data_IF_618937602630
#
_entry.id   IF_618937602630
#
_cell.length_a   1.000
_cell.length_b   1.000
_cell.length_c   1.000
_cell.angle_alpha   90.00
_cell.angle_beta   90.00
_cell.angle_gamma   90.00
#
_symmetry.space_group_name_H-M   'P 1'
#
loop_
_entity.id
_entity.type
_entity.pdbx_description
1 polymer ?
2 non-polymer ?
3 non-polymer ?
4 non-polymer ?
5 water ?
#
# COMPACT_ATOMS: atom_id res chain seq x y z
N UNK A 4 -19.96 -8.07 18.21
CA UNK A 4 -18.47 -7.87 18.06
C UNK A 4 -17.75 -7.95 19.41
N UNK A 5 -17.62 -9.17 19.94
CA UNK A 5 -17.15 -9.34 21.32
C UNK A 5 -15.74 -8.81 21.52
N UNK A 6 -15.47 -8.32 22.74
CA UNK A 6 -14.13 -7.91 23.12
C UNK A 6 -13.10 -9.00 22.84
N UNK A 7 -13.40 -10.22 23.27
CA UNK A 7 -12.56 -11.40 23.03
C UNK A 7 -13.33 -12.39 22.16
N UNK A 8 -13.24 -12.26 20.85
CA UNK A 8 -14.12 -13.10 20.02
C UNK A 8 -13.70 -14.56 19.93
N UNK A 9 -12.42 -14.83 20.15
CA UNK A 9 -11.92 -16.19 20.09
C UNK A 9 -11.87 -16.65 18.64
N UNK A 10 -11.49 -17.90 18.45
CA UNK A 10 -11.47 -18.52 17.13
C UNK A 10 -11.52 -20.03 17.29
N UNK A 11 -11.51 -20.76 16.16
CA UNK A 11 -11.49 -22.20 16.22
C UNK A 11 -10.76 -22.70 14.99
N UNK A 12 -10.35 -23.96 15.01
CA UNK A 12 -9.44 -24.44 13.95
C UNK A 12 -10.15 -24.66 12.60
N UNK A 13 -11.47 -24.78 12.62
CA UNK A 13 -12.21 -24.83 11.34
C UNK A 13 -12.00 -23.48 10.67
N UNK A 14 -12.24 -22.40 11.42
CA UNK A 14 -12.07 -21.03 10.89
C UNK A 14 -10.63 -20.77 10.45
N UNK A 15 -9.68 -21.19 11.29
CA UNK A 15 -8.27 -20.97 11.02
C UNK A 15 -7.77 -21.65 9.77
N UNK A 16 -8.27 -22.85 9.51
CA UNK A 16 -7.85 -23.63 8.36
C UNK A 16 -8.73 -23.34 7.13
N UNK A 17 -9.77 -22.53 7.28
CA UNK A 17 -10.76 -22.38 6.21
C UNK A 17 -10.17 -21.72 4.96
N UNK A 18 -10.47 -22.30 3.81
CA UNK A 18 -10.03 -21.75 2.54
C UNK A 18 -11.25 -21.46 1.65
N UNK A 19 -11.26 -20.29 1.01
CA UNK A 19 -12.27 -20.02 -0.05
C UNK A 19 -11.87 -20.86 -1.29
N UNK A 20 -12.84 -21.36 -2.03
CA UNK A 20 -12.55 -22.16 -3.24
C UNK A 20 -12.16 -21.22 -4.39
N UNK A 21 -10.88 -20.86 -4.41
CA UNK A 21 -10.24 -19.97 -5.38
C UNK A 21 -9.29 -20.79 -6.21
N UNK A 22 -9.29 -20.56 -7.52
CA UNK A 22 -8.23 -21.11 -8.37
C UNK A 22 -6.98 -20.23 -8.31
N UNK A 23 -6.16 -20.47 -7.30
CA UNK A 23 -4.90 -19.76 -7.16
C UNK A 23 -3.91 -20.28 -8.17
N UNK A 24 -3.16 -19.36 -8.75
CA UNK A 24 -2.06 -19.72 -9.64
C UNK A 24 -0.82 -18.87 -9.33
N UNK A 25 0.33 -19.34 -9.78
CA UNK A 25 1.54 -18.56 -9.70
C UNK A 25 1.94 -18.08 -11.07
N UNK A 26 2.84 -17.09 -11.07
CA UNK A 26 3.43 -16.63 -12.32
C UNK A 26 4.10 -17.81 -13.01
N UNK A 27 4.83 -18.63 -12.25
CA UNK A 27 5.49 -19.82 -12.85
C UNK A 27 4.49 -20.75 -13.56
N UNK A 28 3.33 -20.94 -12.95
CA UNK A 28 2.30 -21.81 -13.52
C UNK A 28 1.70 -21.21 -14.79
N UNK A 29 1.45 -19.90 -14.79
CA UNK A 29 0.96 -19.22 -15.97
C UNK A 29 2.05 -19.41 -17.08
N UNK A 30 3.30 -19.12 -16.77
CA UNK A 30 4.34 -19.26 -17.80
C UNK A 30 4.33 -20.68 -18.36
N UNK A 31 4.18 -21.66 -17.47
CA UNK A 31 4.25 -23.07 -17.88
C UNK A 31 3.12 -23.34 -18.86
N UNK A 32 1.97 -22.73 -18.59
CA UNK A 32 0.76 -22.95 -19.43
C UNK A 32 0.93 -22.37 -20.86
N UNK A 33 1.91 -21.49 -21.05
CA UNK A 33 2.17 -20.85 -22.33
C UNK A 33 3.36 -21.45 -23.06
N UNK A 34 3.89 -22.55 -22.55
CA UNK A 34 5.15 -23.09 -23.09
C UNK A 34 4.93 -23.48 -24.55
N UNK A 35 5.84 -23.02 -25.40
CA UNK A 35 5.74 -23.31 -26.82
C UNK A 35 4.74 -22.45 -27.59
N UNK A 36 4.01 -21.57 -26.91
CA UNK A 36 3.08 -20.70 -27.64
C UNK A 36 3.89 -19.54 -28.19
N UNK A 37 3.69 -19.17 -29.46
CA UNK A 37 4.46 -18.06 -30.03
C UNK A 37 4.07 -16.73 -29.37
N UNK A 38 4.86 -15.69 -29.63
CA UNK A 38 4.57 -14.35 -29.11
C UNK A 38 3.12 -13.96 -29.41
N UNK A 39 2.49 -13.32 -28.44
CA UNK A 39 1.08 -12.94 -28.50
C UNK A 39 0.95 -11.60 -27.78
N UNK A 40 -0.19 -10.94 -27.92
CA UNK A 40 -0.44 -9.69 -27.20
C UNK A 40 -1.07 -10.00 -25.87
N UNK A 41 -0.59 -9.35 -24.82
CA UNK A 41 -1.24 -9.51 -23.52
C UNK A 41 -1.47 -8.13 -22.97
N UNK A 42 -2.37 -8.01 -22.01
CA UNK A 42 -2.74 -6.69 -21.58
C UNK A 42 -2.90 -6.63 -20.06
N UNK A 43 -2.73 -5.43 -19.54
CA UNK A 43 -2.85 -5.16 -18.11
C UNK A 43 -3.70 -3.93 -17.86
N UNK A 44 -4.58 -4.07 -16.87
CA UNK A 44 -5.17 -2.93 -16.21
C UNK A 44 -4.03 -2.19 -15.52
N UNK A 45 -4.17 -0.90 -15.26
CA UNK A 45 -3.17 -0.16 -14.51
C UNK A 45 -3.34 -0.11 -13.00
N UNK A 46 -4.45 0.47 -12.54
CA UNK A 46 -4.57 0.79 -11.13
C UNK A 46 -4.90 -0.43 -10.28
N UNK A 47 -4.00 -0.69 -9.35
CA UNK A 47 -4.03 -1.83 -8.40
C UNK A 47 -3.74 -3.13 -9.13
N UNK A 48 -3.31 -3.02 -10.39
CA UNK A 48 -2.87 -4.21 -11.10
C UNK A 48 -1.39 -4.14 -11.30
N UNK A 49 -0.92 -3.05 -11.85
CA UNK A 49 0.51 -2.88 -11.96
C UNK A 49 1.05 -1.73 -11.13
N UNK A 50 0.22 -0.72 -10.86
CA UNK A 50 0.65 0.39 -10.02
C UNK A 50 -0.30 0.51 -8.81
N UNK A 51 0.28 0.62 -7.65
CA UNK A 51 -0.48 1.09 -6.48
C UNK A 51 -0.49 2.60 -6.64
N UNK A 52 -1.54 3.10 -7.29
CA UNK A 52 -1.68 4.53 -7.59
C UNK A 52 -2.57 5.27 -6.62
N UNK A 53 -3.04 4.58 -5.57
CA UNK A 53 -3.84 5.23 -4.51
C UNK A 53 -3.26 6.55 -3.98
N UNK A 54 -1.93 6.71 -3.91
CA UNK A 54 -1.37 7.99 -3.43
C UNK A 54 -1.91 9.21 -4.22
N UNK A 55 -1.84 9.18 -5.56
CA UNK A 55 -2.45 10.19 -6.42
C UNK A 55 -3.98 10.32 -6.35
N UNK A 56 -4.68 9.18 -6.24
CA UNK A 56 -6.14 9.21 -6.08
C UNK A 56 -6.56 9.76 -4.72
N UNK A 57 -5.82 9.38 -3.65
CA UNK A 57 -5.98 9.93 -2.28
C UNK A 57 -5.74 11.46 -2.33
N UNK A 58 -4.61 11.87 -2.90
CA UNK A 58 -4.38 13.32 -3.03
C UNK A 58 -5.47 14.01 -3.86
N UNK A 59 -5.89 13.38 -4.96
CA UNK A 59 -6.91 13.94 -5.83
C UNK A 59 -8.23 14.14 -5.10
N UNK A 60 -8.65 13.12 -4.34
CA UNK A 60 -9.92 13.22 -3.63
C UNK A 60 -9.81 14.32 -2.56
N UNK A 61 -8.72 14.35 -1.82
CA UNK A 61 -8.55 15.38 -0.80
C UNK A 61 -8.60 16.79 -1.39
N UNK A 62 -7.93 16.97 -2.51
CA UNK A 62 -7.73 18.30 -3.12
C UNK A 62 -8.97 18.81 -3.84
N UNK A 63 -9.62 17.92 -4.59
CA UNK A 63 -10.68 18.29 -5.53
C UNK A 63 -12.13 17.97 -5.12
N UNK A 64 -12.32 16.94 -4.29
CA UNK A 64 -13.67 16.61 -3.81
C UNK A 64 -13.64 15.87 -2.49
N UNK A 65 -13.23 16.53 -1.40
CA UNK A 65 -13.11 15.83 -0.11
C UNK A 65 -14.38 15.14 0.41
N UNK A 66 -15.57 15.54 -0.08
CA UNK A 66 -16.81 14.97 0.45
C UNK A 66 -17.54 14.07 -0.55
N UNK A 67 -16.91 13.80 -1.70
CA UNK A 67 -17.57 13.00 -2.74
C UNK A 67 -16.54 12.32 -3.66
N UNK A 68 -17.06 11.67 -4.68
CA UNK A 68 -16.26 11.03 -5.72
C UNK A 68 -16.19 11.92 -6.95
N UNK A 69 -16.61 13.18 -6.82
CA UNK A 69 -16.64 14.08 -7.99
C UNK A 69 -15.30 14.30 -8.65
N UNK A 70 -14.20 14.16 -7.89
CA UNK A 70 -12.87 14.34 -8.47
C UNK A 70 -12.61 13.45 -9.69
N UNK A 71 -13.24 12.26 -9.73
CA UNK A 71 -13.07 11.33 -10.85
C UNK A 71 -13.74 11.82 -12.11
N UNK A 72 -14.52 12.90 -12.00
CA UNK A 72 -15.14 13.55 -13.14
C UNK A 72 -14.54 14.92 -13.40
N UNK A 73 -13.42 15.23 -12.75
CA UNK A 73 -12.88 16.58 -12.80
C UNK A 73 -11.64 16.58 -13.69
N UNK A 74 -11.71 17.20 -14.86
CA UNK A 74 -10.55 17.21 -15.77
C UNK A 74 -9.26 17.70 -15.11
N UNK A 75 -9.34 18.61 -14.15
CA UNK A 75 -8.17 19.16 -13.46
C UNK A 75 -7.44 18.05 -12.68
N UNK A 76 -8.20 17.13 -12.09
CA UNK A 76 -7.64 15.98 -11.41
C UNK A 76 -6.90 15.10 -12.41
N UNK A 77 -7.57 14.73 -13.49
CA UNK A 77 -6.96 13.77 -14.42
C UNK A 77 -5.67 14.31 -15.06
N UNK A 78 -5.65 15.59 -15.41
CA UNK A 78 -4.43 16.19 -15.94
C UNK A 78 -3.26 16.00 -14.97
N UNK A 79 -3.49 16.21 -13.68
CA UNK A 79 -2.49 15.93 -12.65
C UNK A 79 -2.13 14.47 -12.57
N UNK A 80 -3.16 13.61 -12.52
CA UNK A 80 -2.98 12.17 -12.29
C UNK A 80 -2.22 11.49 -13.45
N UNK A 81 -2.44 11.95 -14.68
CA UNK A 81 -1.84 11.35 -15.87
C UNK A 81 -0.58 12.03 -16.34
N UNK A 82 -0.15 13.09 -15.66
CA UNK A 82 1.05 13.82 -16.11
C UNK A 82 2.12 14.01 -15.02
N UNK A 83 2.14 13.09 -14.05
CA UNK A 83 3.20 13.12 -13.07
C UNK A 83 2.89 12.59 -11.67
N UNK A 84 1.62 12.54 -11.29
CA UNK A 84 1.35 11.99 -9.96
C UNK A 84 1.69 10.50 -9.88
N UNK A 85 1.83 9.83 -11.03
CA UNK A 85 2.33 8.46 -10.95
C UNK A 85 3.78 8.31 -10.54
N UNK A 86 4.51 9.42 -10.41
CA UNK A 86 5.84 9.35 -9.79
C UNK A 86 5.73 8.87 -8.35
N UNK A 87 4.54 9.00 -7.77
CA UNK A 87 4.28 8.55 -6.41
C UNK A 87 3.57 7.18 -6.39
N UNK A 88 3.26 6.63 -7.55
CA UNK A 88 2.62 5.30 -7.58
C UNK A 88 3.65 4.21 -7.38
N UNK A 89 3.29 3.16 -6.63
CA UNK A 89 4.25 2.10 -6.32
C UNK A 89 4.06 0.86 -7.21
N UNK A 90 5.04 0.54 -8.06
CA UNK A 90 4.92 -0.62 -8.94
C UNK A 90 4.74 -1.87 -8.11
N UNK A 91 3.88 -2.79 -8.59
CA UNK A 91 3.64 -4.04 -7.90
C UNK A 91 4.62 -5.12 -8.36
N UNK A 92 5.17 -5.85 -7.39
CA UNK A 92 6.10 -6.94 -7.73
C UNK A 92 5.48 -7.99 -8.62
N UNK A 93 4.20 -8.28 -8.39
CA UNK A 93 3.53 -9.27 -9.25
C UNK A 93 3.60 -8.81 -10.70
N UNK A 94 3.45 -7.49 -10.91
CA UNK A 94 3.54 -6.95 -12.26
C UNK A 94 4.96 -7.00 -12.85
N UNK A 95 5.97 -6.71 -12.04
CA UNK A 95 7.35 -6.87 -12.46
C UNK A 95 7.59 -8.30 -12.95
N UNK A 96 7.08 -9.27 -12.20
CA UNK A 96 7.35 -10.67 -12.59
C UNK A 96 6.61 -11.04 -13.88
N UNK A 97 5.34 -10.67 -13.93
CA UNK A 97 4.55 -10.96 -15.15
C UNK A 97 5.08 -10.27 -16.39
N UNK A 98 5.39 -8.99 -16.27
CA UNK A 98 5.90 -8.26 -17.42
C UNK A 98 7.28 -8.82 -17.84
N UNK A 99 8.15 -9.12 -16.87
CA UNK A 99 9.44 -9.76 -17.24
C UNK A 99 9.23 -11.07 -18.01
N UNK A 100 8.26 -11.87 -17.55
CA UNK A 100 7.98 -13.17 -18.11
C UNK A 100 7.46 -13.04 -19.54
N UNK A 101 6.56 -12.10 -19.76
CA UNK A 101 5.95 -11.87 -21.07
C UNK A 101 6.96 -11.26 -22.05
N UNK A 102 7.77 -10.33 -21.55
CA UNK A 102 8.88 -9.77 -22.35
C UNK A 102 9.81 -10.89 -22.80
N UNK A 103 10.20 -11.76 -21.87
CA UNK A 103 11.09 -12.90 -22.19
C UNK A 103 10.50 -13.75 -23.28
N UNK A 104 9.17 -13.93 -23.27
CA UNK A 104 8.47 -14.64 -24.35
C UNK A 104 8.45 -13.90 -25.68
N UNK A 105 8.77 -12.60 -25.67
CA UNK A 105 8.62 -11.80 -26.88
C UNK A 105 7.19 -11.33 -27.11
N UNK A 106 6.38 -11.35 -26.06
CA UNK A 106 4.99 -10.90 -26.16
C UNK A 106 4.87 -9.38 -26.26
N UNK A 107 3.78 -8.90 -26.86
CA UNK A 107 3.50 -7.46 -26.90
C UNK A 107 2.80 -7.10 -25.59
N UNK A 108 3.19 -6.00 -24.95
CA UNK A 108 2.62 -5.57 -23.66
C UNK A 108 1.74 -4.37 -23.93
N UNK A 109 0.47 -4.50 -23.54
CA UNK A 109 -0.52 -3.44 -23.65
C UNK A 109 -1.06 -3.09 -22.29
N UNK A 110 -1.37 -1.82 -22.12
CA UNK A 110 -2.01 -1.37 -20.89
C UNK A 110 -3.30 -0.72 -21.29
N UNK A 111 -4.40 -1.16 -20.69
CA UNK A 111 -5.72 -0.65 -21.05
C UNK A 111 -6.37 -0.17 -19.78
N UNK A 112 -6.65 1.13 -19.75
CA UNK A 112 -7.12 1.77 -18.52
C UNK A 112 -8.47 2.45 -18.70
N UNK A 113 -9.27 2.46 -17.63
CA UNK A 113 -10.49 3.26 -17.59
C UNK A 113 -10.29 4.65 -17.05
N UNK A 114 -9.04 5.05 -16.76
CA UNK A 114 -8.75 6.43 -16.36
C UNK A 114 -9.28 7.38 -17.45
N UNK A 115 -9.79 8.54 -17.06
CA UNK A 115 -10.20 9.48 -18.12
C UNK A 115 -9.02 9.95 -18.93
N UNK A 116 -9.21 10.11 -20.24
CA UNK A 116 -8.11 10.58 -21.08
C UNK A 116 -7.83 12.08 -20.91
N UNK A 117 -6.59 12.46 -21.20
CA UNK A 117 -6.18 13.83 -21.04
C UNK A 117 -5.45 14.31 -22.30
N UNK A 118 -5.14 15.61 -22.35
CA UNK A 118 -4.45 16.18 -23.51
C UNK A 118 -3.09 15.49 -23.80
N UNK A 119 -2.30 15.27 -22.77
CA UNK A 119 -1.02 14.57 -22.85
C UNK A 119 -1.08 13.51 -21.74
N UNK A 120 -0.17 12.52 -21.76
CA UNK A 120 -0.05 11.60 -20.61
C UNK A 120 1.40 11.15 -20.57
N UNK A 121 1.92 10.99 -19.37
CA UNK A 121 3.27 10.48 -19.16
C UNK A 121 3.25 9.12 -18.45
N UNK A 122 2.06 8.53 -18.38
CA UNK A 122 1.85 7.22 -17.73
C UNK A 122 2.57 6.12 -18.54
N UNK A 123 2.45 6.17 -19.87
CA UNK A 123 3.17 5.21 -20.74
C UNK A 123 4.66 5.20 -20.44
N UNK A 124 5.27 6.39 -20.35
CA UNK A 124 6.68 6.48 -19.97
C UNK A 124 6.99 5.92 -18.58
N UNK A 125 6.18 6.28 -17.59
CA UNK A 125 6.34 5.76 -16.25
C UNK A 125 6.37 4.24 -16.29
N UNK A 126 5.41 3.64 -16.99
CA UNK A 126 5.33 2.16 -17.05
C UNK A 126 6.53 1.50 -17.74
N UNK A 127 6.91 2.03 -18.90
CA UNK A 127 8.10 1.50 -19.63
C UNK A 127 9.38 1.62 -18.78
N UNK A 128 9.54 2.76 -18.12
CA UNK A 128 10.72 3.00 -17.29
C UNK A 128 10.71 2.12 -16.06
N UNK A 129 9.58 2.09 -15.33
CA UNK A 129 9.57 1.35 -14.05
C UNK A 129 9.67 -0.14 -14.29
N UNK A 130 9.05 -0.62 -15.35
CA UNK A 130 9.04 -2.05 -15.59
C UNK A 130 10.09 -2.49 -16.60
N UNK A 131 10.94 -1.55 -17.01
CA UNK A 131 12.06 -1.87 -17.90
C UNK A 131 11.52 -2.59 -19.13
N UNK A 132 10.46 -2.04 -19.71
CA UNK A 132 9.85 -2.66 -20.87
C UNK A 132 10.58 -2.19 -22.15
N UNK A 133 11.22 -3.11 -22.88
CA UNK A 133 11.89 -2.76 -24.14
C UNK A 133 10.94 -2.13 -25.16
N UNK A 134 11.50 -1.23 -25.95
CA UNK A 134 10.68 -0.49 -26.92
C UNK A 134 9.90 -1.41 -27.86
N UNK A 135 10.46 -2.56 -28.18
CA UNK A 135 9.82 -3.46 -29.11
C UNK A 135 8.57 -4.15 -28.50
N UNK A 136 8.52 -4.27 -27.17
CA UNK A 136 7.38 -4.89 -26.50
C UNK A 136 6.36 -3.86 -26.03
N UNK A 137 6.82 -2.61 -25.90
CA UNK A 137 6.03 -1.54 -25.27
C UNK A 137 4.96 -1.00 -26.23
N UNK A 138 3.81 -0.61 -25.68
CA UNK A 138 2.76 0.07 -26.43
C UNK A 138 2.17 1.17 -25.58
N UNK A 139 1.84 2.29 -26.21
CA UNK A 139 1.29 3.42 -25.46
C UNK A 139 -0.02 3.02 -24.78
N UNK A 140 -0.23 3.55 -23.59
CA UNK A 140 -1.44 3.25 -22.83
C UNK A 140 -2.71 3.54 -23.65
N UNK A 141 -3.64 2.62 -23.55
CA UNK A 141 -4.96 2.75 -24.17
C UNK A 141 -6.00 3.23 -23.14
N UNK A 142 -6.62 4.38 -23.40
CA UNK A 142 -7.71 4.87 -22.54
C UNK A 142 -9.03 4.43 -23.11
N UNK A 143 -9.65 3.47 -22.43
CA UNK A 143 -10.86 2.83 -22.93
C UNK A 143 -12.04 3.36 -22.11
N UNK A 144 -13.21 3.40 -22.71
CA UNK A 144 -14.35 3.77 -21.86
C UNK A 144 -15.59 4.01 -22.69
N UNK A 145 -16.53 4.73 -22.10
CA UNK A 145 -17.81 4.89 -22.78
C UNK A 145 -18.15 6.32 -23.20
N UNK A 146 -17.13 7.18 -23.26
CA UNK A 146 -17.34 8.57 -23.69
C UNK A 146 -17.40 8.61 -25.20
N UNK A 147 -18.02 9.64 -25.79
CA UNK A 147 -18.02 9.74 -27.26
C UNK A 147 -16.62 9.65 -27.87
N UNK A 148 -16.47 8.83 -28.90
CA UNK A 148 -15.22 8.61 -29.62
C UNK A 148 -14.34 7.51 -29.04
N UNK A 149 -14.70 7.03 -27.85
CA UNK A 149 -13.93 6.00 -27.17
C UNK A 149 -14.42 4.65 -27.55
N UNK A 150 -13.62 3.64 -27.28
CA UNK A 150 -14.06 2.28 -27.42
C UNK A 150 -13.89 1.62 -26.09
N UNK A 151 -14.67 0.57 -25.85
CA UNK A 151 -14.66 -0.06 -24.55
C UNK A 151 -13.42 -0.93 -24.40
N UNK A 152 -13.16 -1.30 -23.17
CA UNK A 152 -12.07 -2.20 -22.85
C UNK A 152 -12.20 -3.48 -23.69
N UNK A 153 -13.40 -4.06 -23.73
CA UNK A 153 -13.65 -5.28 -24.54
C UNK A 153 -13.27 -5.06 -25.98
N UNK A 154 -13.65 -3.89 -26.51
CA UNK A 154 -13.41 -3.60 -27.92
C UNK A 154 -11.91 -3.48 -28.20
N UNK A 155 -11.18 -2.87 -27.27
CA UNK A 155 -9.74 -2.72 -27.41
C UNK A 155 -9.04 -4.05 -27.26
N UNK A 156 -9.53 -4.94 -26.41
CA UNK A 156 -8.93 -6.26 -26.31
C UNK A 156 -9.07 -7.04 -27.61
N UNK A 157 -10.24 -6.92 -28.26
CA UNK A 157 -10.44 -7.57 -29.56
C UNK A 157 -9.53 -6.95 -30.63
N UNK A 158 -9.52 -5.62 -30.70
CA UNK A 158 -8.74 -4.83 -31.66
C UNK A 158 -7.27 -5.22 -31.62
N UNK A 159 -6.70 -5.30 -30.43
CA UNK A 159 -5.28 -5.63 -30.30
C UNK A 159 -5.01 -7.13 -30.21
N UNK A 160 -6.04 -7.95 -30.35
CA UNK A 160 -5.93 -9.41 -30.21
C UNK A 160 -5.24 -9.83 -28.88
N UNK A 161 -5.61 -9.15 -27.82
CA UNK A 161 -5.04 -9.43 -26.51
C UNK A 161 -5.61 -10.77 -26.00
N UNK A 162 -4.73 -11.73 -25.77
CA UNK A 162 -5.14 -13.10 -25.42
C UNK A 162 -5.27 -13.36 -23.92
N UNK A 163 -4.56 -12.57 -23.12
CA UNK A 163 -4.57 -12.68 -21.66
C UNK A 163 -4.73 -11.25 -21.15
N UNK A 164 -5.63 -11.03 -20.19
CA UNK A 164 -5.76 -9.70 -19.61
C UNK A 164 -5.74 -9.79 -18.10
N UNK A 165 -4.81 -9.04 -17.51
CA UNK A 165 -4.65 -9.03 -16.07
C UNK A 165 -5.31 -7.81 -15.43
N UNK A 166 -6.06 -8.03 -14.35
CA UNK A 166 -6.63 -6.92 -13.62
C UNK A 166 -7.18 -7.30 -12.26
N UNK A 167 -7.45 -6.29 -11.47
CA UNK A 167 -7.96 -6.48 -10.13
C UNK A 167 -9.49 -6.35 -10.02
N UNK A 168 -10.14 -5.68 -10.99
CA UNK A 168 -11.59 -5.44 -10.86
C UNK A 168 -12.44 -6.46 -11.63
N UNK A 169 -13.70 -6.62 -11.22
CA UNK A 169 -14.60 -7.55 -11.91
C UNK A 169 -14.64 -7.21 -13.38
N UNK A 170 -14.73 -5.91 -13.69
CA UNK A 170 -14.85 -5.48 -15.08
C UNK A 170 -13.66 -5.84 -15.95
N UNK A 171 -12.47 -6.02 -15.34
CA UNK A 171 -11.32 -6.48 -16.10
C UNK A 171 -11.52 -7.92 -16.53
N UNK A 172 -12.03 -8.74 -15.62
CA UNK A 172 -12.25 -10.15 -15.93
C UNK A 172 -13.41 -10.32 -16.95
N UNK A 173 -14.52 -9.62 -16.72
CA UNK A 173 -15.64 -9.76 -17.67
C UNK A 173 -15.30 -9.21 -19.06
N UNK A 174 -14.50 -8.15 -19.13
CA UNK A 174 -14.12 -7.57 -20.42
C UNK A 174 -13.32 -8.64 -21.20
N UNK A 175 -12.43 -9.36 -20.51
CA UNK A 175 -11.71 -10.45 -21.15
C UNK A 175 -12.63 -11.58 -21.59
N UNK A 176 -13.51 -12.01 -20.70
CA UNK A 176 -14.36 -13.15 -20.98
C UNK A 176 -15.30 -12.86 -22.18
N UNK A 177 -15.85 -11.64 -22.21
CA UNK A 177 -16.76 -11.22 -23.29
C UNK A 177 -16.16 -11.39 -24.68
N UNK A 178 -14.83 -11.32 -24.78
CA UNK A 178 -14.19 -11.49 -26.08
C UNK A 178 -13.38 -12.76 -26.18
N UNK A 179 -13.50 -13.62 -25.16
CA UNK A 179 -12.88 -14.92 -25.18
C UNK A 179 -11.40 -14.89 -24.87
N UNK A 180 -10.93 -13.84 -24.17
CA UNK A 180 -9.56 -13.79 -23.71
C UNK A 180 -9.51 -14.44 -22.30
N UNK A 181 -8.30 -14.68 -21.83
CA UNK A 181 -8.08 -15.28 -20.53
C UNK A 181 -7.89 -14.17 -19.51
N UNK A 182 -8.90 -14.00 -18.66
CA UNK A 182 -8.83 -12.99 -17.65
C UNK A 182 -8.24 -13.58 -16.40
N UNK A 183 -7.21 -12.94 -15.87
CA UNK A 183 -6.47 -13.41 -14.72
C UNK A 183 -6.46 -12.31 -13.69
N UNK A 184 -6.86 -12.68 -12.47
CA UNK A 184 -7.12 -11.69 -11.41
C UNK A 184 -5.87 -11.42 -10.57
N UNK A 185 -5.62 -10.12 -10.32
CA UNK A 185 -4.59 -9.68 -9.34
C UNK A 185 -5.35 -9.12 -8.11
N UNK A 186 -4.85 -9.39 -6.90
CA UNK A 186 -5.44 -8.91 -5.64
C UNK A 186 -5.19 -7.41 -5.49
N UNK A 187 -6.24 -6.66 -5.15
CA UNK A 187 -6.11 -5.23 -4.82
C UNK A 187 -5.56 -5.11 -3.39
N UNK A 188 -4.56 -4.26 -3.16
CA UNK A 188 -3.99 -4.16 -1.81
C UNK A 188 -5.03 -3.61 -0.86
N UNK A 189 -4.97 -4.04 0.40
CA UNK A 189 -5.98 -3.65 1.41
C UNK A 189 -5.86 -2.18 1.83
N UNK A 190 -4.71 -1.56 1.56
CA UNK A 190 -4.53 -0.14 1.81
C UNK A 190 -4.80 0.71 0.57
N UNK A 191 -5.34 0.08 -0.50
CA UNK A 191 -5.87 0.89 -1.61
C UNK A 191 -7.00 1.78 -1.10
N UNK A 192 -7.16 2.96 -1.70
CA UNK A 192 -8.33 3.77 -1.36
C UNK A 192 -9.56 3.41 -2.15
N UNK A 193 -9.44 2.48 -3.10
CA UNK A 193 -10.62 2.10 -3.87
C UNK A 193 -11.29 0.94 -3.18
N UNK A 194 -12.39 1.24 -2.52
CA UNK A 194 -13.04 0.28 -1.62
C UNK A 194 -14.49 0.19 -2.01
N UNK A 195 -15.16 -0.94 -1.77
CA UNK A 195 -14.58 -2.09 -1.09
C UNK A 195 -13.67 -2.91 -2.03
N UNK A 196 -12.86 -3.77 -1.44
CA UNK A 196 -12.01 -4.67 -2.24
C UNK A 196 -12.92 -5.59 -3.05
N UNK A 197 -12.52 -5.94 -4.26
CA UNK A 197 -13.27 -6.91 -5.06
C UNK A 197 -13.13 -8.31 -4.49
N UNK A 198 -14.07 -9.17 -4.83
CA UNK A 198 -13.94 -10.58 -4.50
C UNK A 198 -13.19 -11.25 -5.61
N UNK A 199 -11.87 -11.24 -5.49
CA UNK A 199 -11.01 -11.92 -6.46
C UNK A 199 -11.45 -13.38 -6.59
N UNK A 200 -11.74 -13.85 -7.81
CA UNK A 200 -12.15 -15.25 -7.99
C UNK A 200 -13.68 -15.38 -8.14
N UNK A 201 -14.36 -14.24 -8.19
CA UNK A 201 -15.83 -14.19 -8.17
C UNK A 201 -16.46 -14.82 -9.40
N UNK A 202 -15.67 -15.01 -10.46
CA UNK A 202 -16.24 -15.61 -11.69
C UNK A 202 -15.57 -16.95 -11.97
N UNK A 203 -14.84 -17.48 -10.99
CA UNK A 203 -14.15 -18.75 -11.18
C UNK A 203 -12.84 -18.63 -11.94
N UNK A 204 -12.39 -17.40 -12.14
CA UNK A 204 -11.15 -17.15 -12.87
C UNK A 204 -9.89 -17.48 -12.00
N UNK A 205 -8.76 -17.63 -12.66
CA UNK A 205 -7.47 -17.72 -11.98
C UNK A 205 -7.18 -16.43 -11.21
N UNK A 206 -6.59 -16.59 -10.04
CA UNK A 206 -6.16 -15.46 -9.23
C UNK A 206 -4.69 -15.68 -8.92
N UNK A 207 -3.84 -14.69 -9.17
CA UNK A 207 -2.43 -14.84 -8.79
C UNK A 207 -2.16 -14.73 -7.29
N UNK A 208 -1.48 -15.75 -6.75
CA UNK A 208 -1.11 -15.69 -5.32
C UNK A 208 -0.31 -14.44 -5.02
N UNK A 209 -0.50 -13.95 -3.80
CA UNK A 209 0.38 -12.92 -3.19
C UNK A 209 0.53 -11.70 -4.06
N UNK A 210 -0.53 -11.37 -4.80
CA UNK A 210 -0.39 -10.38 -5.87
C UNK A 210 -0.87 -9.01 -5.35
N UNK A 211 -1.05 -8.89 -4.04
CA UNK A 211 -1.32 -7.59 -3.42
C UNK A 211 -0.12 -6.62 -3.37
N UNK A 212 1.11 -7.10 -3.63
CA UNK A 212 2.29 -6.22 -3.65
C UNK A 212 3.24 -6.50 -4.83
N UNK B 4 11.60 -22.72 -7.52
CA UNK B 4 10.92 -23.59 -6.49
C UNK B 4 9.83 -24.40 -7.17
N UNK B 5 9.24 -25.41 -6.52
CA UNK B 5 8.39 -26.35 -7.28
C UNK B 5 7.22 -25.71 -8.02
N UNK B 6 6.93 -26.18 -9.22
CA UNK B 6 5.81 -25.64 -9.99
C UNK B 6 4.52 -25.76 -9.19
N UNK B 7 4.32 -26.92 -8.55
CA UNK B 7 3.09 -27.21 -7.79
C UNK B 7 3.47 -27.65 -6.39
N UNK B 8 3.74 -26.69 -5.49
CA UNK B 8 4.27 -26.99 -4.15
C UNK B 8 3.26 -27.67 -3.25
N UNK B 9 1.96 -27.43 -3.47
CA UNK B 9 1.00 -28.11 -2.59
C UNK B 9 0.96 -27.51 -1.17
N UNK B 10 0.15 -28.11 -0.29
CA UNK B 10 0.05 -27.65 1.07
C UNK B 10 -0.53 -28.75 1.94
N UNK B 11 -0.77 -28.48 3.22
CA UNK B 11 -1.44 -29.50 4.05
C UNK B 11 -2.09 -28.76 5.18
N UNK B 12 -2.99 -29.42 5.90
CA UNK B 12 -3.84 -28.67 6.83
C UNK B 12 -3.11 -28.23 8.11
N UNK B 13 -2.02 -28.88 8.42
CA UNK B 13 -1.22 -28.42 9.54
C UNK B 13 -0.66 -27.04 9.17
N UNK B 14 -0.09 -26.92 7.97
CA UNK B 14 0.40 -25.63 7.47
C UNK B 14 -0.71 -24.56 7.35
N UNK B 15 -1.86 -24.95 6.84
CA UNK B 15 -2.96 -24.02 6.61
C UNK B 15 -3.44 -23.44 7.90
N UNK B 16 -3.44 -24.24 8.95
CA UNK B 16 -3.96 -23.78 10.24
C UNK B 16 -2.88 -23.20 11.14
N UNK B 17 -1.62 -23.25 10.70
CA UNK B 17 -0.51 -22.94 11.60
C UNK B 17 -0.51 -21.48 12.02
N UNK B 18 -0.31 -21.20 13.32
CA UNK B 18 -0.27 -19.85 13.84
C UNK B 18 1.08 -19.65 14.53
N UNK B 19 1.73 -18.53 14.22
CA UNK B 19 2.87 -18.06 15.03
C UNK B 19 2.36 -17.63 16.42
N UNK B 20 3.14 -17.88 17.48
CA UNK B 20 2.68 -17.52 18.83
C UNK B 20 2.88 -16.02 19.04
N UNK B 21 1.87 -15.26 18.60
CA UNK B 21 1.90 -13.80 18.62
C UNK B 21 0.79 -13.37 19.60
N UNK B 22 1.11 -12.40 20.45
CA UNK B 22 0.10 -11.76 21.29
C UNK B 22 -0.68 -10.72 20.48
N UNK B 23 -1.71 -11.15 19.76
CA UNK B 23 -2.50 -10.22 18.96
C UNK B 23 -3.48 -9.49 19.85
N UNK B 24 -3.69 -8.21 19.59
CA UNK B 24 -4.70 -7.43 20.34
C UNK B 24 -5.54 -6.61 19.36
N UNK B 25 -6.69 -6.15 19.82
CA UNK B 25 -7.47 -5.23 19.02
C UNK B 25 -7.42 -3.87 19.70
N UNK B 26 -7.85 -2.84 18.99
CA UNK B 26 -7.95 -1.51 19.57
C UNK B 26 -8.92 -1.53 20.76
N UNK B 27 -10.02 -2.28 20.63
CA UNK B 27 -10.99 -2.37 21.73
C UNK B 27 -10.36 -3.00 22.96
N UNK B 28 -9.53 -4.03 22.75
CA UNK B 28 -8.84 -4.65 23.88
C UNK B 28 -7.85 -3.70 24.53
N UNK B 29 -7.14 -2.91 23.72
CA UNK B 29 -6.23 -1.93 24.29
C UNK B 29 -7.01 -0.91 25.13
N UNK B 30 -8.09 -0.38 24.56
CA UNK B 30 -8.89 0.65 25.25
C UNK B 30 -9.45 0.11 26.56
N UNK B 31 -9.94 -1.13 26.52
CA UNK B 31 -10.40 -1.81 27.72
C UNK B 31 -9.30 -1.94 28.80
N UNK B 32 -8.09 -2.27 28.37
CA UNK B 32 -6.95 -2.40 29.26
C UNK B 32 -6.62 -1.09 29.98
N UNK B 33 -7.06 0.04 29.39
CA UNK B 33 -6.75 1.38 29.91
C UNK B 33 -7.95 1.98 30.65
N UNK B 34 -9.02 1.20 30.80
CA UNK B 34 -10.26 1.71 31.39
C UNK B 34 -9.97 2.28 32.75
N UNK B 35 -10.40 3.52 32.96
CA UNK B 35 -10.22 4.16 34.23
C UNK B 35 -8.88 4.83 34.45
N UNK B 36 -7.90 4.65 33.57
CA UNK B 36 -6.61 5.33 33.76
C UNK B 36 -6.75 6.75 33.30
N UNK B 37 -6.28 7.71 34.10
CA UNK B 37 -6.40 9.13 33.72
C UNK B 37 -5.54 9.48 32.50
N UNK B 38 -5.74 10.65 31.93
CA UNK B 38 -4.89 11.14 30.85
C UNK B 38 -3.42 10.92 31.08
N UNK B 39 -2.74 10.47 30.03
CA UNK B 39 -1.31 10.26 30.04
C UNK B 39 -0.74 10.60 28.66
N UNK B 40 0.58 10.66 28.54
CA UNK B 40 1.18 10.86 27.21
C UNK B 40 1.32 9.52 26.46
N UNK B 41 0.98 9.52 25.18
CA UNK B 41 1.22 8.35 24.31
C UNK B 41 1.89 8.83 23.06
N UNK B 42 2.53 7.91 22.33
CA UNK B 42 3.32 8.34 21.19
C UNK B 42 3.09 7.38 20.05
N UNK B 43 3.28 7.89 18.83
CA UNK B 43 3.16 7.11 17.61
C UNK B 43 4.37 7.34 16.74
N UNK B 44 4.86 6.25 16.16
CA UNK B 44 5.77 6.36 15.05
C UNK B 44 4.94 6.91 13.89
N UNK B 45 5.57 7.47 12.85
CA UNK B 45 4.79 7.93 11.68
C UNK B 45 4.78 6.93 10.54
N UNK B 46 5.96 6.66 9.99
CA UNK B 46 6.00 5.95 8.72
C UNK B 46 5.71 4.47 8.88
N UNK B 47 4.69 4.03 8.15
CA UNK B 47 4.12 2.67 8.22
C UNK B 47 3.43 2.38 9.53
N UNK B 48 3.23 3.42 10.37
CA UNK B 48 2.43 3.26 11.58
C UNK B 48 1.14 4.03 11.47
N UNK B 49 1.26 5.33 11.18
CA UNK B 49 0.05 6.11 10.95
C UNK B 49 -0.10 6.54 9.49
N UNK B 50 1.02 6.64 8.74
CA UNK B 50 0.96 6.99 7.33
C UNK B 50 1.65 5.94 6.51
N UNK B 51 0.96 5.52 5.46
CA UNK B 51 1.64 4.84 4.37
C UNK B 51 2.30 5.90 3.51
N UNK B 52 3.55 6.20 3.87
CA UNK B 52 4.31 7.29 3.27
C UNK B 52 5.29 6.79 2.23
N UNK B 53 5.24 5.50 1.90
CA UNK B 53 6.04 4.94 0.78
C UNK B 53 6.03 5.74 -0.56
N UNK B 54 4.89 6.32 -0.96
CA UNK B 54 4.86 7.14 -2.19
C UNK B 54 5.99 8.18 -2.19
N UNK B 55 6.11 8.93 -1.12
CA UNK B 55 7.16 9.95 -1.01
C UNK B 55 8.58 9.40 -0.93
N UNK B 56 8.76 8.28 -0.22
CA UNK B 56 10.09 7.71 -0.07
C UNK B 56 10.50 7.06 -1.39
N UNK B 57 9.51 6.48 -2.07
CA UNK B 57 9.72 5.89 -3.38
C UNK B 57 10.12 6.99 -4.37
N UNK B 58 9.38 8.09 -4.37
CA UNK B 58 9.75 9.22 -5.24
C UNK B 58 11.13 9.72 -4.91
N UNK B 59 11.41 9.83 -3.60
CA UNK B 59 12.70 10.32 -3.17
C UNK B 59 13.86 9.46 -3.65
N UNK B 60 13.74 8.15 -3.43
CA UNK B 60 14.76 7.21 -3.93
C UNK B 60 15.02 7.34 -5.43
N UNK B 61 13.97 7.27 -6.22
CA UNK B 61 14.07 7.36 -7.68
C UNK B 61 14.70 8.68 -8.11
N UNK B 62 14.36 9.76 -7.39
CA UNK B 62 14.85 11.11 -7.71
C UNK B 62 16.28 11.33 -7.27
N UNK B 63 16.60 10.91 -6.05
CA UNK B 63 17.84 11.31 -5.39
C UNK B 63 18.93 10.26 -5.32
N UNK B 64 18.55 8.98 -5.43
CA UNK B 64 19.54 7.91 -5.39
C UNK B 64 18.96 6.60 -5.88
N UNK B 65 18.68 6.50 -7.17
CA UNK B 65 18.01 5.32 -7.73
C UNK B 65 18.74 4.02 -7.36
N UNK B 66 20.07 4.07 -7.25
CA UNK B 66 20.90 2.89 -6.97
C UNK B 66 21.35 2.70 -5.53
N UNK B 67 20.84 3.49 -4.59
CA UNK B 67 21.27 3.36 -3.20
C UNK B 67 20.27 3.92 -2.18
N UNK B 68 20.64 3.87 -0.92
CA UNK B 68 19.85 4.45 0.17
C UNK B 68 20.34 5.86 0.54
N UNK B 69 21.19 6.45 -0.30
CA UNK B 69 21.79 7.75 0.05
C UNK B 69 20.78 8.88 0.18
N UNK B 70 19.64 8.76 -0.51
CA UNK B 70 18.59 9.80 -0.41
C UNK B 70 18.17 10.08 1.04
N UNK B 71 18.27 9.05 1.88
CA UNK B 71 17.89 9.16 3.31
C UNK B 71 18.86 10.01 4.14
N UNK B 72 20.00 10.37 3.56
CA UNK B 72 20.92 11.29 4.23
C UNK B 72 21.01 12.62 3.45
N UNK B 73 20.14 12.78 2.46
CA UNK B 73 20.14 13.96 1.60
C UNK B 73 19.15 15.04 2.09
N UNK B 74 19.65 16.16 2.61
CA UNK B 74 18.78 17.26 3.07
C UNK B 74 17.76 17.72 2.04
N UNK B 75 18.07 17.63 0.74
CA UNK B 75 17.13 18.07 -0.31
C UNK B 75 15.94 17.10 -0.35
N UNK B 76 16.21 15.81 -0.12
CA UNK B 76 15.12 14.86 0.01
C UNK B 76 14.20 15.18 1.19
N UNK B 77 14.78 15.38 2.36
CA UNK B 77 13.98 15.62 3.57
C UNK B 77 13.15 16.87 3.46
N UNK B 78 13.71 17.90 2.83
CA UNK B 78 12.97 19.13 2.63
C UNK B 78 11.73 18.86 1.79
N UNK B 79 11.83 18.00 0.79
CA UNK B 79 10.62 17.67 0.01
C UNK B 79 9.67 16.81 0.82
N UNK B 80 10.23 15.80 1.48
CA UNK B 80 9.42 14.82 2.23
C UNK B 80 8.57 15.43 3.34
N UNK B 81 9.11 16.43 3.99
CA UNK B 81 8.51 16.98 5.22
C UNK B 81 7.70 18.23 4.96
N UNK B 82 7.65 18.66 3.70
CA UNK B 82 6.99 19.91 3.36
C UNK B 82 5.99 19.76 2.23
N UNK B 83 5.43 18.57 2.10
CA UNK B 83 4.40 18.42 1.09
C UNK B 83 4.22 17.03 0.51
N UNK B 84 5.26 16.20 0.54
CA UNK B 84 5.07 14.87 -0.12
C UNK B 84 4.11 13.98 0.66
N UNK B 85 3.86 14.32 1.92
CA UNK B 85 2.81 13.62 2.68
C UNK B 85 1.41 13.91 2.20
N UNK B 86 1.26 14.84 1.24
CA UNK B 86 -0.05 14.94 0.57
C UNK B 86 -0.42 13.62 -0.11
N UNK B 87 0.60 12.80 -0.43
CA UNK B 87 0.35 11.53 -1.09
C UNK B 87 0.40 10.38 -0.10
N UNK B 88 0.65 10.66 1.18
CA UNK B 88 0.70 9.59 2.17
C UNK B 88 -0.69 9.18 2.60
N UNK B 89 -0.94 7.88 2.69
CA UNK B 89 -2.31 7.41 2.91
C UNK B 89 -2.45 7.04 4.37
N UNK B 90 -3.31 7.75 5.10
CA UNK B 90 -3.49 7.46 6.54
C UNK B 90 -3.95 6.04 6.78
N UNK B 91 -3.40 5.43 7.84
CA UNK B 91 -3.78 4.05 8.22
C UNK B 91 -5.05 3.99 9.08
N UNK B 92 -5.98 3.10 8.74
CA UNK B 92 -7.23 2.94 9.51
C UNK B 92 -6.93 2.61 10.99
N UNK B 93 -5.94 1.76 11.20
CA UNK B 93 -5.59 1.40 12.58
C UNK B 93 -5.22 2.65 13.38
N UNK B 94 -4.52 3.59 12.71
CA UNK B 94 -4.17 4.86 13.33
C UNK B 94 -5.38 5.79 13.62
N UNK B 95 -6.31 5.87 12.67
CA UNK B 95 -7.54 6.61 12.91
C UNK B 95 -8.20 6.07 14.20
N UNK B 96 -8.27 4.74 14.30
CA UNK B 96 -8.97 4.12 15.42
C UNK B 96 -8.22 4.36 16.72
N UNK B 97 -6.89 4.21 16.69
CA UNK B 97 -6.07 4.41 17.89
C UNK B 97 -6.06 5.89 18.32
N UNK B 98 -5.95 6.80 17.36
CA UNK B 98 -5.89 8.23 17.70
C UNK B 98 -7.28 8.68 18.27
N UNK B 99 -8.37 8.27 17.62
CA UNK B 99 -9.70 8.55 18.17
C UNK B 99 -9.80 8.01 19.59
N UNK B 100 -9.29 6.81 19.82
CA UNK B 100 -9.39 6.23 21.16
C UNK B 100 -8.58 7.04 22.19
N UNK B 101 -7.39 7.46 21.81
CA UNK B 101 -6.59 8.27 22.74
C UNK B 101 -7.17 9.68 22.95
N UNK B 102 -7.82 10.22 21.92
CA UNK B 102 -8.55 11.48 22.15
C UNK B 102 -9.72 11.27 23.10
N UNK B 103 -10.44 10.16 22.94
CA UNK B 103 -11.52 9.83 23.88
C UNK B 103 -11.01 9.84 25.33
N UNK B 104 -9.83 9.26 25.52
CA UNK B 104 -9.23 9.16 26.84
C UNK B 104 -8.71 10.48 27.38
N UNK B 105 -8.59 11.50 26.54
CA UNK B 105 -7.98 12.74 27.01
C UNK B 105 -6.45 12.67 27.06
N UNK B 106 -5.87 11.67 26.38
CA UNK B 106 -4.43 11.56 26.33
C UNK B 106 -3.74 12.64 25.48
N UNK B 107 -2.52 12.94 25.86
CA UNK B 107 -1.62 13.78 25.08
C UNK B 107 -1.00 12.91 23.98
N UNK B 108 -1.07 13.38 22.72
CA UNK B 108 -0.58 12.55 21.60
C UNK B 108 0.69 13.12 20.97
N UNK B 109 1.74 12.29 20.92
CA UNK B 109 3.01 12.69 20.35
C UNK B 109 3.34 11.81 19.17
N UNK B 110 4.01 12.39 18.20
CA UNK B 110 4.54 11.62 17.08
C UNK B 110 6.05 11.71 17.12
N UNK B 111 6.71 10.55 17.11
CA UNK B 111 8.15 10.54 17.21
C UNK B 111 8.68 9.72 16.03
N UNK B 112 9.34 10.42 15.13
CA UNK B 112 9.75 9.82 13.87
C UNK B 112 11.27 9.83 13.66
N UNK B 113 11.75 8.82 12.97
CA UNK B 113 13.14 8.71 12.56
C UNK B 113 13.49 9.59 11.36
N UNK B 114 12.49 10.22 10.75
CA UNK B 114 12.77 11.26 9.75
C UNK B 114 13.72 12.34 10.29
N UNK B 115 14.53 12.89 9.38
CA UNK B 115 15.47 13.98 9.74
C UNK B 115 14.73 15.30 9.91
N UNK B 116 15.19 16.14 10.84
CA UNK B 116 14.61 17.48 11.00
C UNK B 116 14.91 18.39 9.80
N UNK B 117 13.96 19.26 9.47
CA UNK B 117 14.13 20.16 8.35
C UNK B 117 13.88 21.58 8.81
N UNK B 118 14.03 22.55 7.93
CA UNK B 118 13.90 23.95 8.34
C UNK B 118 12.47 24.30 8.70
N UNK B 119 11.53 23.71 7.98
CA UNK B 119 10.09 23.87 8.25
C UNK B 119 9.54 22.46 8.01
N UNK B 120 8.33 22.21 8.49
CA UNK B 120 7.70 20.93 8.27
C UNK B 120 6.19 21.15 8.32
N UNK B 121 5.48 20.46 7.43
CA UNK B 121 4.03 20.53 7.37
C UNK B 121 3.43 19.21 7.84
N UNK B 122 4.28 18.33 8.36
CA UNK B 122 3.80 16.99 8.75
C UNK B 122 2.85 17.07 9.95
N UNK B 123 3.19 17.90 10.94
CA UNK B 123 2.29 18.04 12.09
C UNK B 123 0.91 18.46 11.62
N UNK B 124 0.83 19.44 10.72
CA UNK B 124 -0.48 19.83 10.18
C UNK B 124 -1.22 18.69 9.45
N UNK B 125 -0.50 17.96 8.61
CA UNK B 125 -1.09 16.84 7.88
C UNK B 125 -1.71 15.82 8.84
N UNK B 126 -0.99 15.53 9.93
CA UNK B 126 -1.47 14.57 10.93
C UNK B 126 -2.67 15.11 11.70
N UNK B 127 -2.58 16.34 12.20
CA UNK B 127 -3.70 16.91 12.98
C UNK B 127 -4.95 16.98 12.09
N UNK B 128 -4.77 17.40 10.85
CA UNK B 128 -5.91 17.50 9.91
C UNK B 128 -6.49 16.16 9.56
N UNK B 129 -5.64 15.22 9.20
CA UNK B 129 -6.17 13.97 8.67
C UNK B 129 -6.78 13.11 9.74
N UNK B 130 -6.19 13.16 10.91
CA UNK B 130 -6.70 12.40 12.05
C UNK B 130 -7.67 13.16 12.97
N UNK B 131 -7.98 14.41 12.63
CA UNK B 131 -8.97 15.19 13.42
C UNK B 131 -8.53 15.30 14.89
N UNK B 132 -7.27 15.62 15.09
CA UNK B 132 -6.74 15.68 16.43
C UNK B 132 -6.97 17.10 16.98
N UNK B 133 -7.68 17.26 18.10
CA UNK B 133 -7.88 18.62 18.63
C UNK B 133 -6.56 19.24 19.06
N UNK B 134 -6.57 20.58 19.09
CA UNK B 134 -5.38 21.33 19.52
C UNK B 134 -4.81 20.79 20.82
N UNK B 135 -5.65 20.56 21.83
CA UNK B 135 -5.12 20.23 23.14
C UNK B 135 -4.40 18.86 23.17
N UNK B 136 -4.85 17.89 22.37
CA UNK B 136 -4.20 16.59 22.32
C UNK B 136 -2.96 16.56 21.44
N UNK B 137 -2.89 17.48 20.49
CA UNK B 137 -1.85 17.46 19.47
C UNK B 137 -0.55 18.06 20.02
N UNK B 138 0.56 17.52 19.53
CA UNK B 138 1.89 18.07 19.83
C UNK B 138 2.70 18.04 18.57
N UNK B 139 3.60 19.01 18.37
CA UNK B 139 4.39 19.06 17.13
C UNK B 139 5.23 17.79 17.01
N UNK B 140 5.28 17.31 15.78
CA UNK B 140 6.06 16.12 15.49
C UNK B 140 7.52 16.29 15.97
N UNK B 141 8.02 15.22 16.60
CA UNK B 141 9.43 15.14 16.99
C UNK B 141 10.21 14.39 15.91
N UNK B 142 11.07 15.12 15.20
CA UNK B 142 11.93 14.54 14.17
C UNK B 142 13.23 14.11 14.82
N UNK B 143 13.26 12.87 15.28
CA UNK B 143 14.39 12.35 16.05
C UNK B 143 15.58 11.94 15.19
N UNK B 144 15.37 11.76 13.88
CA UNK B 144 16.48 11.39 13.02
C UNK B 144 16.89 9.92 13.13
N UNK B 145 17.92 9.57 12.40
CA UNK B 145 18.39 8.19 12.32
C UNK B 145 19.90 8.22 12.42
N UNK B 146 20.44 7.51 13.40
CA UNK B 146 21.90 7.49 13.61
C UNK B 146 22.21 6.05 14.02
N UNK B 147 22.78 5.25 13.12
CA UNK B 147 23.19 3.87 13.41
C UNK B 147 23.90 3.78 14.75
N UNK B 148 23.58 2.77 15.54
CA UNK B 148 24.20 2.61 16.84
C UNK B 148 23.44 3.27 17.98
N UNK B 149 22.49 4.15 17.66
CA UNK B 149 21.69 4.82 18.68
C UNK B 149 20.19 4.72 18.36
N UNK B 150 19.37 4.48 19.37
CA UNK B 150 17.95 4.58 19.17
C UNK B 150 17.56 6.00 19.52
N UNK B 151 17.39 6.85 18.50
CA UNK B 151 17.17 8.26 18.76
C UNK B 151 15.82 8.52 19.41
N UNK B 152 14.92 7.55 19.36
CA UNK B 152 13.57 7.76 19.91
C UNK B 152 13.54 7.62 21.44
N UNK B 153 14.36 6.72 22.00
CA UNK B 153 14.28 6.42 23.44
C UNK B 153 14.28 7.64 24.35
N UNK B 154 15.21 8.55 24.16
CA UNK B 154 15.31 9.73 25.02
C UNK B 154 14.08 10.64 24.92
N UNK B 155 13.48 10.70 23.73
CA UNK B 155 12.27 11.46 23.51
C UNK B 155 11.09 10.83 24.27
N UNK B 156 10.98 9.51 24.21
CA UNK B 156 9.91 8.85 24.95
C UNK B 156 10.05 9.15 26.45
N UNK B 157 11.28 9.10 26.96
CA UNK B 157 11.55 9.46 28.34
C UNK B 157 11.21 10.93 28.63
N UNK B 158 11.68 11.84 27.78
CA UNK B 158 11.50 13.29 28.03
C UNK B 158 10.01 13.68 28.09
N UNK B 159 9.18 13.04 27.26
CA UNK B 159 7.75 13.35 27.17
C UNK B 159 6.88 12.47 28.09
N UNK B 160 7.53 11.63 28.89
CA UNK B 160 6.85 10.65 29.73
C UNK B 160 5.80 9.83 28.97
N UNK B 161 6.19 9.36 27.78
CA UNK B 161 5.27 8.58 26.97
C UNK B 161 5.12 7.18 27.60
N UNK B 162 3.90 6.73 27.80
CA UNK B 162 3.64 5.45 28.48
C UNK B 162 3.32 4.31 27.53
N UNK B 163 2.88 4.68 26.33
CA UNK B 163 2.58 3.68 25.25
C UNK B 163 3.20 4.23 23.99
N UNK B 164 3.85 3.36 23.22
CA UNK B 164 4.44 3.82 21.96
C UNK B 164 4.05 2.79 20.91
N UNK B 165 3.37 3.29 19.88
CA UNK B 165 2.97 2.46 18.77
C UNK B 165 3.95 2.58 17.61
N UNK B 166 4.29 1.45 17.02
CA UNK B 166 5.17 1.54 15.87
C UNK B 166 5.30 0.24 15.11
N UNK B 167 5.86 0.33 13.91
CA UNK B 167 6.01 -0.85 13.06
C UNK B 167 7.41 -1.45 13.11
N UNK B 168 8.41 -0.68 13.55
CA UNK B 168 9.78 -1.19 13.46
C UNK B 168 10.27 -1.73 14.79
N UNK B 169 11.28 -2.59 14.73
CA UNK B 169 11.83 -3.13 15.96
C UNK B 169 12.28 -2.03 16.91
N UNK B 170 12.94 -1.01 16.38
CA UNK B 170 13.45 0.09 17.24
C UNK B 170 12.33 0.92 17.90
N UNK B 171 11.11 0.89 17.33
CA UNK B 171 9.99 1.54 18.03
C UNK B 171 9.67 0.78 19.31
N UNK B 172 9.62 -0.54 19.19
CA UNK B 172 9.23 -1.39 20.31
C UNK B 172 10.38 -1.34 21.34
N UNK B 173 11.62 -1.44 20.88
CA UNK B 173 12.73 -1.36 21.86
C UNK B 173 12.93 0.02 22.48
N UNK B 174 12.56 1.10 21.77
CA UNK B 174 12.53 2.42 22.42
C UNK B 174 11.57 2.39 23.62
N UNK B 175 10.39 1.80 23.42
CA UNK B 175 9.42 1.71 24.51
C UNK B 175 9.98 0.85 25.65
N UNK B 176 10.58 -0.28 25.30
CA UNK B 176 11.25 -1.16 26.26
C UNK B 176 12.32 -0.39 27.04
N UNK B 177 13.10 0.45 26.34
CA UNK B 177 14.23 1.15 26.95
C UNK B 177 13.75 1.99 28.13
N UNK B 178 12.56 2.54 28.01
CA UNK B 178 12.04 3.49 29.00
C UNK B 178 10.96 2.90 29.89
N UNK B 179 10.69 1.60 29.75
CA UNK B 179 9.67 1.00 30.57
C UNK B 179 8.26 1.34 30.11
N UNK B 180 8.12 1.79 28.87
CA UNK B 180 6.79 2.05 28.29
C UNK B 180 6.23 0.80 27.62
N UNK B 181 4.95 0.82 27.32
CA UNK B 181 4.29 -0.31 26.66
C UNK B 181 4.40 -0.15 25.15
N UNK B 182 5.18 -1.03 24.51
CA UNK B 182 5.43 -0.91 23.09
C UNK B 182 4.44 -1.81 22.36
N UNK B 183 3.65 -1.22 21.47
CA UNK B 183 2.64 -1.99 20.72
C UNK B 183 2.92 -1.90 19.24
N UNK B 184 2.94 -3.05 18.57
CA UNK B 184 3.37 -3.14 17.19
C UNK B 184 2.19 -2.98 16.21
N UNK B 185 2.41 -2.16 15.19
CA UNK B 185 1.54 -2.12 13.99
C UNK B 185 2.26 -2.84 12.80
N UNK B 186 1.48 -3.58 11.99
CA UNK B 186 2.03 -4.32 10.84
C UNK B 186 2.37 -3.34 9.73
N UNK B 187 3.56 -3.47 9.17
CA UNK B 187 3.97 -2.64 8.02
C UNK B 187 3.35 -3.31 6.80
N UNK B 188 2.71 -2.52 5.92
CA UNK B 188 2.04 -3.08 4.74
C UNK B 188 3.02 -3.78 3.85
N UNK B 189 2.54 -4.80 3.15
CA UNK B 189 3.44 -5.59 2.32
C UNK B 189 3.82 -4.84 1.04
N UNK B 190 3.10 -3.79 0.66
CA UNK B 190 3.52 -2.97 -0.47
C UNK B 190 4.32 -1.77 -0.04
N UNK B 191 4.76 -1.73 1.24
CA UNK B 191 5.69 -0.67 1.66
C UNK B 191 7.00 -0.86 0.88
N UNK B 192 7.68 0.23 0.57
CA UNK B 192 8.98 0.11 -0.08
C UNK B 192 10.11 -0.09 0.93
N UNK B 193 9.80 -0.10 2.22
CA UNK B 193 10.80 -0.32 3.27
C UNK B 193 10.87 -1.81 3.62
N UNK B 194 11.83 -2.50 3.02
CA UNK B 194 11.92 -3.96 3.10
C UNK B 194 13.30 -4.33 3.68
N UNK B 195 13.44 -5.49 4.33
CA UNK B 195 12.35 -6.46 4.54
C UNK B 195 11.32 -6.04 5.58
N UNK B 196 10.14 -6.64 5.58
CA UNK B 196 9.16 -6.39 6.66
C UNK B 196 9.72 -6.87 8.00
N UNK B 197 9.47 -6.14 9.09
CA UNK B 197 9.96 -6.60 10.39
C UNK B 197 9.17 -7.81 10.83
N UNK B 198 9.79 -8.60 11.71
CA UNK B 198 9.05 -9.63 12.43
C UNK B 198 8.28 -9.04 13.64
N UNK B 199 7.06 -8.58 13.40
CA UNK B 199 6.10 -8.16 14.42
C UNK B 199 5.90 -9.28 15.47
N UNK B 200 5.99 -8.92 16.75
CA UNK B 200 5.90 -9.89 17.83
C UNK B 200 7.22 -10.48 18.30
N UNK B 201 8.34 -10.07 17.72
CA UNK B 201 9.64 -10.70 18.04
C UNK B 201 10.23 -10.35 19.38
N UNK B 202 9.63 -9.38 20.09
CA UNK B 202 9.99 -9.11 21.48
C UNK B 202 8.88 -9.55 22.46
N UNK B 203 7.92 -10.31 21.95
CA UNK B 203 6.79 -10.81 22.73
C UNK B 203 5.79 -9.69 23.02
N UNK B 204 5.87 -8.62 22.23
CA UNK B 204 5.02 -7.45 22.48
C UNK B 204 3.65 -7.68 21.85
N UNK B 205 2.64 -6.90 22.24
CA UNK B 205 1.35 -6.98 21.59
C UNK B 205 1.43 -6.49 20.15
N UNK B 206 0.67 -7.12 19.24
CA UNK B 206 0.63 -6.64 17.88
C UNK B 206 -0.83 -6.44 17.54
N UNK B 207 -1.13 -5.31 16.93
CA UNK B 207 -2.52 -5.02 16.61
C UNK B 207 -2.96 -5.80 15.37
N UNK B 208 -4.06 -6.52 15.54
CA UNK B 208 -4.64 -7.23 14.39
C UNK B 208 -4.98 -6.29 13.24
N UNK B 209 -4.75 -6.80 12.03
CA UNK B 209 -5.22 -6.18 10.76
C UNK B 209 -4.71 -4.77 10.59
N UNK B 210 -3.54 -4.50 11.17
CA UNK B 210 -3.02 -3.15 11.25
C UNK B 210 -2.16 -2.75 10.02
N UNK B 211 -2.21 -3.57 8.99
CA UNK B 211 -1.51 -3.25 7.74
C UNK B 211 -2.22 -2.14 6.91
N UNK B 212 -3.46 -1.78 7.26
CA UNK B 212 -4.18 -0.73 6.52
C UNK B 212 -4.92 0.27 7.44
#
# INVERSE_FOLDING_TARGET
SSPSPLNPGTNVARLAEQAPIHWVSVAQIENSLAGRPPMAVGFDIDDTVLFSSPGFWRGKKTFSPESEDYLKNPVFWEKMNNGWDEFSIPKEVARQLIDMHVRRGDAIFFVTGRSPTKTETVSKTLADNFHIPATNMNPVIFAGDKPGQNTKSQWLQDKNIRIFYGDSDNDITAARDVGARGIRILRASNSTYKPLPQAGAFGEEVIVNSEY
SSPSPLNPGTNVARLAEQAPIHWVSVAQIENSLAGRPPMAVGFDIDDTVLFSSPGFWRGKKTFSPESEDYLKNPVFWEKMNNGWDEFSIPKEVARQLIDMHVRRGDAIFFVTGRSPTKTETVSKTLADNFHIPATNMNPVIFAGDKPGQNTKSQWLQDKNIRIFYGDSDNDITAARDVGARGIRILRASNSTYKPLPQAGAFGEEVIVNSEY
#
